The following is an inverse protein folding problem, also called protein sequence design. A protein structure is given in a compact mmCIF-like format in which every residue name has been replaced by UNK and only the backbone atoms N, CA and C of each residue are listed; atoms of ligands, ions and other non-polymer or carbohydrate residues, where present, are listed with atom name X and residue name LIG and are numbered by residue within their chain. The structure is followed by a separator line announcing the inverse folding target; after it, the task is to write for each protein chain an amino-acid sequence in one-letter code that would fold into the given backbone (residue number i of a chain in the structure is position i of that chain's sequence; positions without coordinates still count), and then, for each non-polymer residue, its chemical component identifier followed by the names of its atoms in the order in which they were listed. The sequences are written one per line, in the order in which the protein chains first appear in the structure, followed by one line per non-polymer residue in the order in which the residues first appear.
data_IF_201137166160
#
_entry.id   IF_201137166160
#
_cell.length_a   1.000
_cell.length_b   1.000
_cell.length_c   1.000
_cell.angle_alpha   90.00
_cell.angle_beta   90.00
_cell.angle_gamma   90.00
#
_symmetry.space_group_name_H-M   'P 1'
#
loop_
_entity.id
_entity.type
_entity.pdbx_description
1 polymer ?
#
# COMPACT_ATOMS: atom_id res chain seq x y z
N UNK A 1 -11.81 5.01 17.88
CA UNK A 1 -11.19 4.72 16.11
C UNK A 1 -12.89 4.24 15.70
N UNK A 2 -13.48 4.38 14.68
CA UNK A 2 -14.22 3.98 14.41
C UNK A 2 -13.62 2.66 13.25
N UNK A 3 -14.20 1.56 13.20
CA UNK A 3 -13.24 -0.17 12.65
C UNK A 3 -13.97 0.59 11.06
N UNK A 4 -12.71 0.82 10.04
CA UNK A 4 -13.75 1.07 8.77
C UNK A 4 -13.77 -0.69 8.10
N UNK A 5 -15.29 -0.81 7.94
CA UNK A 5 -15.85 -1.83 6.90
C UNK A 5 -15.41 -1.99 5.20
N UNK A 6 -14.01 -2.19 4.86
CA UNK A 6 -14.39 -1.84 3.50
C UNK A 6 -15.08 -2.35 2.03
N UNK A 7 -16.13 -3.27 2.86
CA UNK A 7 -17.54 -3.18 2.30
C UNK A 7 -18.81 -2.22 1.96
N UNK A 8 -18.77 -1.75 3.43
CA UNK A 8 -19.62 -0.37 3.66
C UNK A 8 -19.06 0.16 4.30
N UNK A 9 -18.23 1.06 4.43
CA UNK A 9 -17.49 2.36 5.27
C UNK A 9 -19.42 3.19 5.43
N UNK A 10 -18.64 3.44 6.60
CA UNK A 10 -19.90 4.33 7.71
C UNK A 10 -18.84 6.04 7.49
N UNK A 11 -18.97 6.61 6.36
CA UNK A 11 -18.47 7.58 6.01
C UNK A 11 -18.52 8.79 6.76
N UNK A 12 -19.38 9.28 7.70
CA UNK A 12 -19.46 10.13 7.84
C UNK A 12 -18.57 9.67 9.58
N UNK A 13 -18.22 8.71 9.91
CA UNK A 13 -17.17 8.19 11.13
C UNK A 13 -15.56 8.38 10.63
N UNK A 14 -15.17 8.62 9.23
CA UNK A 14 -14.24 8.90 9.12
C UNK A 14 -13.80 10.56 8.55
N UNK A 15 -13.22 11.32 9.09
CA UNK A 15 -12.67 12.55 8.82
C UNK A 15 -11.76 12.53 7.87
N UNK A 16 -11.90 13.82 6.93
CA UNK A 16 -10.73 13.99 6.02
C UNK A 16 -9.69 14.55 6.73
N UNK A 17 -8.62 14.50 5.87
CA UNK A 17 -6.86 15.52 6.75
C UNK A 17 -7.08 16.82 6.69
N UNK A 18 -6.72 17.28 7.24
CA UNK A 18 -6.19 18.64 6.84
C UNK A 18 -5.08 19.26 7.39
N UNK A 19 -4.35 20.30 6.41
CA UNK A 19 -3.25 21.13 6.22
C UNK A 19 -3.16 21.95 7.47
N UNK A 20 -2.13 21.91 8.27
CA UNK A 20 -2.13 21.94 9.63
C UNK A 20 -1.18 23.68 9.66
N UNK A 21 0.09 23.35 8.18
CA UNK A 21 1.35 24.22 8.06
C UNK A 21 1.31 24.52 6.70
N UNK A 22 2.61 25.74 6.70
CA UNK A 22 2.79 26.12 5.45
C UNK A 22 3.49 25.36 4.91
N UNK A 23 3.64 24.92 3.58
CA UNK A 23 4.19 24.29 2.67
C UNK A 23 5.57 24.58 2.26
N UNK A 24 6.84 23.79 2.96
CA UNK A 24 7.93 24.16 3.04
C UNK A 24 8.87 23.33 2.49
N UNK A 25 9.97 24.12 0.95
CA UNK A 25 10.52 23.53 0.49
C UNK A 25 12.26 22.84 1.39
N UNK A 26 12.26 21.11 1.07
CA UNK A 26 13.46 20.47 1.48
C UNK A 26 14.63 20.83 0.75
N UNK A 27 15.70 20.36 1.53
CA UNK A 27 17.04 20.46 0.25
C UNK A 27 16.78 19.56 -0.83
N UNK A 28 15.98 18.73 -0.68
CA UNK A 28 16.46 17.48 -2.25
C UNK A 28 15.65 18.20 -2.63
N UNK A 29 15.06 19.27 -2.88
CA UNK A 29 13.66 19.84 -3.75
C UNK A 29 12.30 18.94 -3.42
N UNK A 30 12.13 18.20 -2.58
CA UNK A 30 10.80 18.31 -2.58
C UNK A 30 10.45 19.50 -1.26
N UNK A 31 9.06 19.15 -1.17
CA UNK A 31 8.14 20.09 -0.07
C UNK A 31 7.37 19.56 0.66
N UNK A 32 7.46 19.78 1.93
CA UNK A 32 6.97 19.05 3.18
C UNK A 32 5.75 20.03 3.62
N UNK A 33 4.91 19.06 4.21
CA UNK A 33 3.56 19.83 5.25
C UNK A 33 2.91 19.07 5.85
N UNK A 34 2.87 19.90 7.23
CA UNK A 34 1.90 19.13 8.46
C UNK A 34 0.89 18.62 8.23
N UNK A 35 0.02 17.78 8.11
CA UNK A 35 -1.10 17.22 8.32
C UNK A 35 -1.56 16.23 9.65
N UNK A 36 -2.97 17.02 9.95
CA UNK A 36 -3.57 16.34 11.28
C UNK A 36 -2.79 14.58 11.53
N UNK A 37 -2.32 13.77 10.26
CA UNK A 37 -2.10 12.60 10.43
C UNK A 37 -0.32 12.34 10.18
N UNK A 38 0.23 13.84 10.74
CA UNK A 38 1.82 13.69 10.25
C UNK A 38 2.29 14.26 8.90
N UNK A 39 3.43 13.88 8.76
CA UNK A 39 3.97 14.99 7.50
C UNK A 39 3.78 14.31 6.42
N UNK A 40 3.07 15.00 5.21
CA UNK A 40 2.98 14.90 3.60
C UNK A 40 4.31 15.36 3.22
N UNK A 41 5.15 14.74 2.67
CA UNK A 41 6.41 15.52 1.50
C UNK A 41 6.05 14.79 0.16
N UNK A 42 6.02 16.02 -0.94
CA UNK A 42 5.49 16.09 -2.42
C UNK A 42 7.00 16.39 -3.13
N UNK A 43 6.73 15.70 -3.87
CA UNK A 43 8.05 15.79 -5.19
C UNK A 43 7.73 15.95 -6.28
N UNK A 44 7.58 17.04 -7.10
CA UNK A 44 7.57 17.26 -8.42
C UNK A 44 8.37 16.53 -9.08
N UNK A 45 7.79 16.09 -10.53
CA UNK A 45 8.92 14.86 -11.32
C UNK A 45 8.00 15.51 -13.13
N UNK A 46 9.36 15.76 -14.40
CA UNK A 46 8.45 15.85 -15.32
C UNK A 46 7.55 14.82 -15.91
N UNK A 47 7.36 13.92 -15.13
CA UNK A 47 5.69 12.67 -15.37
C UNK A 47 5.40 12.74 -14.80
N UNK A 48 4.99 13.65 -13.56
CA UNK A 48 3.87 13.86 -12.56
C UNK A 48 4.44 14.32 -10.80
N UNK A 49 3.66 13.78 -10.26
CA UNK A 49 3.64 14.07 -8.69
C UNK A 49 3.86 12.65 -7.77
N UNK A 50 4.40 12.75 -6.93
CA UNK A 50 4.89 11.52 -5.94
C UNK A 50 4.52 12.28 -4.27
N UNK A 51 3.28 11.81 -3.98
CA UNK A 51 2.75 11.47 -2.28
C UNK A 51 3.57 11.05 -1.65
N UNK A 52 3.88 11.21 -0.83
CA UNK A 52 4.16 10.46 0.55
C UNK A 52 4.00 10.24 2.06
N UNK A 53 2.78 9.62 2.67
CA UNK A 53 2.16 10.22 3.73
C UNK A 53 2.87 9.47 4.88
N UNK A 54 3.48 10.18 6.05
CA UNK A 54 4.31 9.44 7.32
C UNK A 54 5.76 9.12 6.90
N UNK A 55 6.09 8.30 7.77
CA UNK A 55 7.24 7.96 7.74
C UNK A 55 7.45 6.24 7.40
N UNK A 56 8.27 5.85 6.51
CA UNK A 56 8.78 4.97 6.18
C UNK A 56 9.57 4.17 7.74
N UNK A 57 8.77 3.40 7.99
CA UNK A 57 9.45 2.59 9.44
C UNK A 57 9.92 1.33 9.29
N UNK A 58 9.46 0.88 8.12
CA UNK A 58 10.51 -0.01 7.60
C UNK A 58 10.50 -0.39 6.30
N UNK A 59 11.62 -1.03 5.80
CA UNK A 59 12.37 -1.60 4.91
C UNK A 59 12.06 -0.71 3.38
N UNK A 60 13.01 -0.53 2.71
CA UNK A 60 13.16 -0.72 1.26
C UNK A 60 13.00 -1.68 0.52
N UNK A 61 11.66 -2.18 -0.55
CA UNK A 61 11.68 -3.73 -0.51
C UNK A 61 12.05 -3.47 -2.20
N UNK A 62 13.04 -2.62 -2.63
CA UNK A 62 13.16 -2.49 -3.81
C UNK A 62 12.51 -2.02 -4.71
N UNK A 63 11.33 -1.91 -4.59
CA UNK A 63 10.17 -1.18 -5.80
C UNK A 63 10.78 -0.60 -7.05
N UNK A 64 11.55 0.29 -6.11
CA UNK A 64 11.68 1.58 -7.17
C UNK A 64 13.48 1.09 -7.16
N UNK A 65 14.24 0.38 -8.47
CA UNK A 65 15.66 0.42 -9.29
C UNK A 65 16.42 2.02 -8.16
N UNK A 66 15.71 3.04 -8.71
CA UNK A 66 16.43 3.98 -8.12
C UNK A 66 15.28 5.33 -7.87
N UNK A 67 15.32 6.32 -7.05
CA UNK A 67 14.78 7.43 -6.79
C UNK A 67 14.74 8.10 -8.21
N UNK A 68 13.40 8.49 -8.64
CA UNK A 68 13.42 9.17 -9.69
C UNK A 68 14.12 11.05 -9.12
N UNK A 69 14.84 11.48 -10.36
CA UNK A 69 15.18 13.09 -10.26
C UNK A 69 13.48 13.87 -10.00
N UNK A 70 13.87 14.57 -8.47
CA UNK A 70 12.76 15.70 -8.20
C UNK A 70 13.26 16.81 -9.08
N UNK A 71 12.07 17.69 -9.61
CA UNK A 71 12.52 19.22 -9.95
C UNK A 71 12.24 20.01 -9.08
N UNK A 72 13.29 21.11 -8.34
CA UNK A 72 12.94 22.31 -7.59
C UNK A 72 11.68 22.94 -7.65
N UNK A 73 10.32 22.78 -7.08
CA UNK A 73 9.51 23.24 -7.54
C UNK A 73 9.06 24.60 -6.74
N UNK A 74 8.41 25.46 -7.51
CA UNK A 74 8.48 26.75 -6.90
C UNK A 74 6.97 26.81 -6.57
N UNK A 75 7.14 27.21 -4.80
CA UNK A 75 5.75 26.99 -3.82
C UNK A 75 4.90 28.19 -3.60
N UNK A 76 4.00 28.47 -4.27
CA UNK A 76 3.20 29.58 -3.12
C UNK A 76 2.14 28.96 -2.32
N UNK A 77 2.06 30.05 -0.79
CA UNK A 77 1.07 29.59 -0.03
C UNK A 77 0.24 30.86 -0.03
N UNK A 78 -0.84 30.04 0.35
CA UNK A 78 -2.18 30.77 0.67
C UNK A 78 -2.79 30.33 1.83
N UNK A 79 -3.31 31.26 2.37
CA UNK A 79 -4.19 30.74 3.58
C UNK A 79 -5.24 29.45 3.65
N UNK A 80 -6.17 29.36 2.39
CA UNK A 80 -6.50 28.05 2.40
C UNK A 80 -6.22 27.14 1.50
N UNK A 81 -5.35 27.11 0.60
CA UNK A 81 -4.41 26.66 -0.08
C UNK A 81 -3.08 26.49 -0.40
N UNK A 82 -2.31 25.69 -0.83
CA UNK A 82 -0.63 25.79 -1.64
C UNK A 82 -0.68 25.32 -2.93
N UNK A 83 0.59 25.95 -3.77
CA UNK A 83 0.14 25.95 -5.19
C UNK A 83 1.96 25.11 -5.12
N UNK A 84 1.90 24.31 -5.66
CA UNK A 84 3.42 23.75 -6.35
C UNK A 84 3.59 23.76 -7.57
N UNK A 85 4.79 24.36 -8.08
CA UNK A 85 4.67 24.63 -9.99
C UNK A 85 6.46 23.53 -10.04
N UNK A 86 5.98 22.74 -10.96
CA UNK A 86 7.18 21.64 -11.31
C UNK A 86 7.16 21.36 -12.59
N UNK A 87 8.45 20.29 -13.26
CA UNK A 87 8.28 19.85 -13.94
C UNK A 87 7.03 19.53 -15.26
N UNK A 88 6.46 20.95 -15.48
CA UNK A 88 5.16 21.32 -16.39
C UNK A 88 4.27 21.10 -15.65
N UNK A 89 4.12 20.45 -14.35
CA UNK A 89 3.03 20.17 -13.53
C UNK A 89 2.36 21.00 -12.60
N UNK A 90 1.25 21.41 -12.12
CA UNK A 90 0.71 22.27 -11.13
C UNK A 90 0.09 21.42 -10.24
N UNK A 91 0.33 21.39 -8.81
CA UNK A 91 -0.28 20.75 -7.93
C UNK A 91 -0.66 21.76 -7.32
N UNK A 92 -2.23 21.91 -6.84
CA UNK A 92 -3.10 23.10 -5.75
C UNK A 92 -3.32 22.08 -4.72
N UNK A 93 -3.23 22.35 -3.91
CA UNK A 93 -3.76 21.58 -2.55
C UNK A 93 -4.81 22.74 -1.38
N UNK A 94 -5.35 21.96 -1.31
CA UNK A 94 -6.87 22.50 -0.79
C UNK A 94 -6.40 22.75 0.78
N UNK A 95 -6.52 23.02 1.94
CA UNK A 95 -5.72 23.14 3.42
C UNK A 95 -7.23 21.92 4.24
N UNK A 96 -8.49 23.08 4.44
CA UNK A 96 -9.37 22.37 4.88
C UNK A 96 -10.88 22.07 4.28
N UNK A 97 -10.94 20.66 3.57
CA UNK A 97 -10.21 19.20 3.99
C UNK A 97 -9.15 19.51 3.04
N UNK A 98 -7.15 18.75 3.35
CA UNK A 98 -6.85 17.98 2.72
C UNK A 98 -7.27 18.00 1.28
N UNK A 99 -7.56 18.42 0.11
CA UNK A 99 -7.96 17.78 -1.59
C UNK A 99 -7.10 18.72 -2.23
N UNK A 100 -7.00 17.84 -3.75
CA UNK A 100 -5.79 18.78 -4.54
C UNK A 100 -6.19 17.98 -5.95
N UNK A 101 -5.39 19.17 -6.57
CA UNK A 101 -5.80 19.36 -8.04
C UNK A 101 -4.66 19.60 -8.70
N UNK A 102 -4.10 18.45 -9.68
CA UNK A 102 -3.20 18.04 -10.56
C UNK A 102 -3.60 18.36 -12.10
N UNK A 103 -2.65 19.61 -12.56
CA UNK A 103 -2.17 19.66 -13.97
C UNK A 103 -1.40 19.81 -14.48
N UNK A 104 -0.92 19.38 -15.44
CA UNK A 104 -0.09 19.40 -16.69
C UNK A 104 -0.50 20.31 -17.18
N UNK A 105 0.09 21.40 -17.44
CA UNK A 105 -0.07 23.19 -18.38
C UNK A 105 -1.51 23.61 -17.93
N UNK A 106 -2.30 23.22 -18.47
CA UNK A 106 -3.59 23.88 -18.56
C UNK A 106 -5.06 23.01 -18.08
N UNK A 107 -4.16 21.40 -18.48
CA UNK A 107 -5.29 20.50 -18.72
C UNK A 107 -4.98 19.69 -17.13
N UNK A 108 -6.12 19.45 -16.31
CA UNK A 108 -6.16 18.98 -15.27
C UNK A 108 -6.29 17.41 -15.69
N UNK A 109 -5.17 16.76 -15.09
CA UNK A 109 -5.12 15.43 -15.20
C UNK A 109 -5.75 14.43 -14.15
N UNK A 110 -5.59 15.00 -12.81
CA UNK A 110 -6.31 14.21 -11.80
C UNK A 110 -6.33 15.12 -10.45
N UNK A 111 -7.76 14.78 -10.28
CA UNK A 111 -8.13 15.97 -8.78
C UNK A 111 -8.98 14.90 -7.32
N UNK A 112 -9.00 15.47 -6.71
CA UNK A 112 -10.09 14.90 -5.68
C UNK A 112 -11.45 15.06 -6.07
N UNK A 113 -12.71 13.68 -5.43
CA UNK A 113 -13.79 13.91 -6.20
C UNK A 113 -14.27 14.86 -5.91
N UNK A 114 -15.29 14.75 -7.12
CA UNK A 114 -16.55 16.22 -7.14
C UNK A 114 -17.81 15.35 -6.49
N UNK A 115 -17.80 14.58 -5.66
CA UNK A 115 -19.24 13.71 -5.79
C UNK A 115 -20.32 14.42 -4.37
N UNK A 116 -19.92 15.66 -4.55
CA UNK A 116 -20.47 15.87 -3.65
C UNK A 116 -21.82 15.94 -3.04
N UNK A 117 -22.12 15.55 -1.69
CA UNK A 117 -23.76 15.12 -1.27
C UNK A 117 -24.18 16.29 -0.01
N UNK A 118 -25.13 16.27 -0.32
CA UNK A 118 -26.11 17.84 0.96
C UNK A 118 -25.95 17.31 2.47
N UNK A 119 -25.17 16.00 2.46
CA UNK A 119 -24.36 16.46 4.31
C UNK A 119 -22.96 16.63 4.00
N UNK A 120 -22.02 16.29 3.11
CA UNK A 120 -21.27 17.02 3.13
C UNK A 120 -20.11 17.42 1.79
N UNK A 121 -18.73 17.92 1.60
CA UNK A 121 -18.53 18.25 0.21
C UNK A 121 -17.88 16.85 -0.61
N UNK A 122 -17.50 15.90 0.22
CA UNK A 122 -16.65 14.55 -0.42
C UNK A 122 -17.57 13.35 -0.12
N UNK A 123 -18.15 12.33 -0.63
CA UNK A 123 -18.68 11.81 -0.07
C UNK A 123 -17.36 10.15 0.52
N UNK A 124 -16.65 9.72 -0.42
CA UNK A 124 -15.08 9.26 0.53
C UNK A 124 -14.53 10.65 0.86
N UNK A 125 -13.78 10.90 1.98
CA UNK A 125 -12.30 11.64 2.59
C UNK A 125 -11.30 11.90 1.04
N UNK A 126 -11.40 12.76 0.54
CA UNK A 126 -10.19 12.65 -0.21
C UNK A 126 -8.61 12.04 0.08
N UNK A 127 -8.04 12.71 1.31
CA UNK A 127 -7.19 11.70 2.21
C UNK A 127 -7.74 11.74 3.47
N UNK A 128 -7.33 10.46 3.84
CA UNK A 128 -8.12 10.07 5.50
C UNK A 128 -6.62 9.28 6.07
N UNK A 129 -6.74 9.08 7.06
CA UNK A 129 -5.64 8.22 8.17
C UNK A 129 -7.47 7.44 8.80
N UNK A 130 -7.09 6.33 8.84
CA UNK A 130 -7.67 4.96 9.68
C UNK A 130 -7.60 4.13 9.96
N UNK A 131 -7.93 3.77 10.89
CA UNK A 131 -7.83 2.25 11.81
C UNK A 131 -6.59 1.32 11.32
N UNK A 132 -7.33 0.91 9.88
CA UNK A 132 -6.39 0.18 9.36
C UNK A 132 -4.82 0.95 8.59
N UNK A 133 -5.38 1.72 8.33
CA UNK A 133 -4.28 2.41 7.55
C UNK A 133 -4.16 3.83 6.79
N UNK A 134 -3.74 4.35 5.60
CA UNK A 134 -4.06 5.22 4.63
C UNK A 134 -5.41 5.01 3.42
N UNK A 135 -6.35 5.75 3.62
CA UNK A 135 -6.95 6.00 2.69
C UNK A 135 -7.02 7.45 1.67
N UNK A 136 -6.86 7.55 0.54
CA UNK A 136 -6.94 8.27 -0.73
C UNK A 136 -7.99 8.03 -2.14
N UNK A 137 -8.39 9.38 -2.13
CA UNK A 137 -9.78 8.54 -3.31
C UNK A 137 -9.65 10.39 -4.45
N UNK A 138 -8.30 9.93 -5.75
CA UNK A 138 -9.02 10.67 -6.58
C UNK A 138 -10.35 10.49 -7.76
N UNK A 139 -10.46 11.28 -8.16
CA UNK A 139 -11.45 11.42 -9.27
C UNK A 139 -11.25 10.25 -10.27
N UNK A 140 -12.64 9.49 -10.70
CA UNK A 140 -13.21 9.06 -12.03
C UNK A 140 -14.19 10.02 -12.70
N UNK A 141 -14.06 10.21 -14.15
CA UNK A 141 -15.13 11.08 -15.03
C UNK A 141 -15.92 9.71 -14.85
N UNK A 142 -17.38 9.98 -15.15
CA UNK A 142 -18.29 9.46 -15.93
C UNK A 142 -17.94 8.06 -17.08
N UNK A 143 -18.16 7.55 -16.59
CA UNK A 143 -17.50 5.92 -17.20
C UNK A 143 -15.76 5.77 -17.80
N UNK A 144 -15.28 6.59 -17.13
CA UNK A 144 -13.77 6.56 -17.20
C UNK A 144 -13.56 5.07 -17.09
N UNK A 145 -12.61 4.05 -17.65
CA UNK A 145 -12.09 3.21 -17.81
C UNK A 145 -11.22 2.79 -17.05
N UNK A 146 -10.74 1.94 -16.10
CA UNK A 146 -9.49 1.90 -15.20
C UNK A 146 -9.10 0.59 -15.65
N UNK A 147 -7.64 0.36 -16.32
CA UNK A 147 -6.53 -0.70 -16.38
C UNK A 147 -5.55 -1.07 -15.24
N UNK A 148 -5.16 -1.76 -15.64
CA UNK A 148 -3.68 -2.28 -14.85
C UNK A 148 -3.73 -3.18 -13.43
N UNK A 149 -3.37 -3.44 -12.39
CA UNK A 149 -3.47 -3.94 -11.21
C UNK A 149 -2.62 -5.52 -11.34
N UNK A 150 -2.24 -5.64 -12.15
CA UNK A 150 -1.63 -6.96 -12.45
C UNK A 150 -2.71 -8.07 -12.87
N UNK A 151 -2.43 -9.22 -12.70
CA UNK A 151 -2.84 -10.41 -12.40
C UNK A 151 -4.19 -10.46 -11.79
N UNK A 152 -5.34 -10.09 -12.79
CA UNK A 152 -7.17 -10.15 -11.71
C UNK A 152 -7.69 -10.60 -13.26
N UNK A 153 -8.39 -11.50 -12.55
CA UNK A 153 -9.87 -12.09 -13.26
C UNK A 153 -10.55 -11.51 -13.21
N UNK A 154 -11.65 -11.73 -14.26
CA UNK A 154 -13.14 -10.84 -14.45
C UNK A 154 -12.87 -9.88 -15.69
N UNK A 155 -13.50 -9.18 -15.86
CA UNK A 155 -13.63 -7.78 -16.57
C UNK A 155 -12.30 -7.33 -16.35
N UNK A 156 -11.43 -6.90 -17.66
CA UNK A 156 -10.18 -6.09 -18.03
C UNK A 156 -10.41 -4.79 -17.42
N UNK A 157 -11.63 -3.74 -17.68
CA UNK A 157 -12.37 -2.80 -16.91
C UNK A 157 -12.58 -3.13 -15.51
N UNK A 158 -11.60 -2.40 -14.33
CA UNK A 158 -11.78 -3.07 -13.10
C UNK A 158 -12.88 -1.81 -13.01
N UNK A 159 -13.19 -0.86 -13.44
CA UNK A 159 -14.51 -0.01 -13.35
C UNK A 159 -15.53 -0.63 -12.61
N UNK A 160 -16.32 -0.34 -11.32
CA UNK A 160 -17.42 -1.04 -10.10
C UNK A 160 -16.62 -2.08 -9.10
N UNK A 161 -15.40 -2.44 -9.64
CA UNK A 161 -14.65 -3.56 -8.85
C UNK A 161 -14.22 -3.16 -8.03
N UNK A 162 -14.22 -3.76 -6.42
CA UNK A 162 -13.69 -3.83 -5.12
C UNK A 162 -12.28 -4.88 -5.53
N UNK A 163 -11.17 -4.83 -5.54
CA UNK A 163 -9.98 -5.51 -6.26
C UNK A 163 -8.92 -5.37 -4.89
N UNK A 164 -8.59 -6.56 -4.34
CA UNK A 164 -7.26 -6.78 -3.14
C UNK A 164 -6.15 -6.94 -3.66
N UNK A 165 -5.23 -6.49 -3.92
CA UNK A 165 -4.11 -5.89 -3.82
C UNK A 165 -3.10 -6.52 -2.70
N UNK A 166 -3.15 -7.75 -2.43
CA UNK A 166 -2.35 -8.78 -1.69
C UNK A 166 -1.88 -10.23 -2.67
N UNK A 167 -0.62 -10.52 -2.62
CA UNK A 167 -0.20 -12.12 -3.35
C UNK A 167 -0.78 -13.12 -2.50
N UNK A 168 -1.69 -13.73 -2.80
CA UNK A 168 -2.03 -14.95 -2.21
C UNK A 168 -2.01 -16.38 -3.18
N UNK A 169 -1.89 -17.32 -2.49
CA UNK A 169 -2.42 -18.80 -3.33
C UNK A 169 -3.57 -18.73 -3.98
N UNK A 170 -3.45 -18.31 -5.14
CA UNK A 170 -5.43 -18.26 -5.49
C UNK A 170 -5.08 -19.46 -6.37
N UNK A 171 -5.21 -20.94 -6.12
CA UNK A 171 -5.56 -22.29 -6.60
C UNK A 171 -6.13 -22.79 -7.59
N UNK A 172 -7.11 -21.58 -7.92
CA UNK A 172 -7.24 -21.50 -9.42
C UNK A 172 -7.96 -20.33 -9.98
N UNK A 173 -8.50 -19.95 -10.96
CA UNK A 173 -8.55 -18.62 -12.23
C UNK A 173 -9.92 -17.92 -11.78
N UNK A 174 -10.65 -18.49 -10.89
CA UNK A 174 -12.29 -18.33 -10.92
C UNK A 174 -12.20 -16.99 -9.57
N UNK A 175 -11.43 -16.91 -8.91
CA UNK A 175 -11.68 -16.08 -7.68
C UNK A 175 -11.04 -14.76 -7.79
N UNK A 176 -10.74 -13.88 -6.89
CA UNK A 176 -10.10 -12.31 -6.88
C UNK A 176 -8.64 -12.63 -7.04
N UNK A 177 -8.52 -13.52 -5.81
CA UNK A 177 -6.90 -13.97 -5.43
C UNK A 177 -6.21 -14.46 -6.51
N UNK A 178 -4.54 -13.68 -6.35
CA UNK A 178 -4.13 -13.86 -7.23
C UNK A 178 -2.31 -13.81 -6.82
N UNK A 179 -1.35 -14.24 -7.88
CA UNK A 179 -0.40 -14.35 -7.57
C UNK A 179 1.21 -13.21 -7.82
N UNK A 180 0.42 -12.40 -8.91
CA UNK A 180 0.84 -11.31 -9.45
C UNK A 180 0.84 -10.06 -9.16
N UNK A 181 0.34 -9.31 -8.20
CA UNK A 181 -0.28 -8.03 -8.09
C UNK A 181 0.62 -7.30 -8.74
N UNK A 182 0.13 -6.00 -9.66
CA UNK A 182 1.38 -5.57 -10.16
C UNK A 182 0.78 -3.82 -9.20
N UNK A 183 1.59 -2.81 -8.96
CA UNK A 183 0.73 -1.65 -8.20
C UNK A 183 0.29 -0.76 -8.86
N UNK A 184 -0.33 -0.78 -10.01
CA UNK A 184 -0.01 0.00 -11.45
C UNK A 184 -1.49 0.09 -11.72
N UNK A 185 -2.29 1.32 -11.90
CA UNK A 185 -3.72 1.47 -12.41
C UNK A 185 -3.41 2.35 -13.15
N UNK A 186 -3.81 2.40 -14.64
CA UNK A 186 -4.00 3.51 -15.40
C UNK A 186 -5.56 3.78 -15.76
N UNK A 187 -5.80 4.85 -16.69
CA UNK A 187 -6.77 5.35 -17.79
C UNK A 187 -6.80 5.91 -19.10
N UNK A 188 -7.34 5.53 -19.60
CA UNK A 188 -7.18 6.20 -21.31
C UNK A 188 -7.19 7.70 -20.88
N UNK A 189 -7.81 8.08 -20.18
CA UNK A 189 -8.20 10.12 -19.91
C UNK A 189 -6.85 10.58 -19.59
N UNK A 190 -5.38 9.53 -19.28
CA UNK A 190 -3.97 10.16 -19.32
C UNK A 190 -2.92 10.20 -17.80
N UNK A 191 -3.90 9.43 -17.15
CA UNK A 191 -3.26 9.12 -15.63
C UNK A 191 -3.17 7.74 -15.48
N UNK A 192 -1.83 7.77 -14.55
CA UNK A 192 -1.39 6.19 -14.41
C UNK A 192 -1.27 6.72 -12.54
N UNK A 193 -1.53 5.82 -11.56
CA UNK A 193 -1.17 5.75 -10.33
C UNK A 193 -0.10 4.63 -9.88
N UNK A 194 0.99 4.64 -9.66
CA UNK A 194 1.47 3.88 -9.09
C UNK A 194 1.58 3.78 -7.43
N UNK A 195 1.20 2.29 -6.36
CA UNK A 195 1.22 2.84 -5.20
C UNK A 195 2.05 2.48 -4.49
N UNK A 196 3.32 3.13 -4.32
CA UNK A 196 4.27 2.60 -3.67
C UNK A 196 4.62 1.58 -2.83
N UNK A 197 4.55 0.68 -1.76
CA UNK A 197 4.09 0.06 -1.16
C UNK A 197 3.97 -1.31 -1.08
N UNK A 198 4.72 -2.07 -0.17
CA UNK A 198 4.86 -3.67 -0.04
C UNK A 198 3.23 -3.66 0.59
N UNK A 199 2.94 -2.86 1.32
CA UNK A 199 1.41 -3.07 2.07
C UNK A 199 0.09 -3.76 1.49
N UNK A 200 -0.61 -4.70 2.11
CA UNK A 200 -1.71 -4.57 0.79
C UNK A 200 -2.45 -3.50 0.69
N UNK A 201 -2.92 -3.33 -0.49
CA UNK A 201 -4.31 -2.25 -1.40
C UNK A 201 -5.21 -2.51 -1.49
N UNK A 202 -6.59 -2.48 -1.08
CA UNK A 202 -7.77 -2.16 -1.54
C UNK A 202 -8.10 -1.49 -1.94
N UNK A 203 -8.31 -1.57 -3.85
CA UNK A 203 -8.99 -0.50 -4.66
C UNK A 203 -10.52 -0.75 -4.90
N UNK A 204 -10.97 0.42 -4.71
CA UNK A 204 -12.45 0.35 -5.14
C UNK A 204 -12.62 1.37 -6.52
N UNK A 205 -12.41 0.94 -7.36
CA UNK A 205 -12.60 1.53 -8.65
C UNK A 205 -14.00 1.53 -8.80
N UNK A 206 -14.32 2.85 -8.66
CA UNK A 206 -15.70 3.46 -9.04
C UNK A 206 -16.65 2.40 -8.28
N UNK A 207 -16.39 1.32 -6.99
CA UNK A 207 -17.19 0.64 -6.60
C UNK A 207 -18.16 1.55 -5.88
N UNK A 208 -19.49 1.04 -6.35
CA UNK A 208 -20.35 1.57 -5.75
C UNK A 208 -20.98 2.23 -3.98
N UNK A 209 -20.42 1.55 -3.32
CA UNK A 209 -20.55 1.53 -1.66
C UNK A 209 -19.66 2.47 -1.40
N UNK A 210 -18.30 2.28 -2.17
CA UNK A 210 -17.37 3.59 -1.94
C UNK A 210 -18.30 5.27 -2.55
N UNK A 211 -17.90 4.58 -3.62
CA UNK A 211 -17.86 6.06 -4.95
C UNK A 211 -18.15 5.23 -6.24
N UNK A 212 -19.04 5.88 -7.13
CA UNK A 212 -19.46 5.42 -8.47
C UNK A 212 -18.21 6.81 -9.37
N UNK A 213 -17.94 7.34 -8.62
CA UNK A 213 -17.27 8.66 -9.27
C UNK A 213 -15.79 9.17 -8.66
N UNK A 214 -14.96 7.84 -7.74
CA UNK A 214 -13.93 8.01 -7.36
C UNK A 214 -12.94 6.69 -7.38
N UNK A 215 -11.60 6.32 -7.79
CA UNK A 215 -11.04 5.75 -7.47
C UNK A 215 -9.99 5.63 -6.57
N UNK A 216 -10.60 4.92 -5.33
CA UNK A 216 -10.15 5.01 -4.25
C UNK A 216 -9.04 3.76 -3.50
N UNK A 217 -8.36 3.99 -2.88
CA UNK A 217 -7.10 3.03 -2.43
C UNK A 217 -7.22 3.00 -0.78
N UNK A 218 -7.51 2.00 -0.48
CA UNK A 218 -7.49 2.24 1.38
C UNK A 218 -5.48 1.10 1.08
N UNK A 219 -4.44 1.46 2.17
CA UNK A 219 -3.20 1.42 2.02
C UNK A 219 -3.05 0.68 3.43
N UNK A 220 -3.43 -0.70 3.94
CA UNK A 220 -3.41 -1.20 4.74
C UNK A 220 -2.36 -2.23 4.84
N UNK A 221 -1.33 -1.49 6.26
CA UNK A 221 -0.05 -2.68 6.55
C UNK A 221 -0.55 -3.86 6.79
N UNK A 222 0.40 -5.25 5.82
CA UNK A 222 0.46 -6.44 6.28
C UNK A 222 0.63 -6.68 7.73
N UNK A 223 1.16 -5.92 8.05
CA UNK A 223 1.97 -6.05 9.32
C UNK A 223 1.35 -5.33 10.34
N UNK A 224 0.44 -5.54 11.73
CA UNK A 224 -0.04 -4.79 13.31
C UNK A 224 1.16 -3.89 12.70
N UNK A 225 1.25 -2.73 13.66
CA UNK A 225 2.88 -2.15 13.93
C UNK A 225 2.83 -3.39 15.34
N UNK A 226 4.56 -3.29 15.31
CA UNK A 226 5.15 -4.38 16.04
C UNK A 226 5.79 -5.21 15.44
N UNK A 227 5.06 -6.07 14.30
CA UNK A 227 5.44 -7.06 13.26
C UNK A 227 4.53 -8.46 14.08
N UNK A 228 3.40 -8.42 14.74
CA UNK A 228 2.50 -9.37 15.10
C UNK A 228 1.78 -10.30 13.71
N UNK A 229 2.12 -11.30 14.20
CA UNK A 229 1.33 -12.69 13.63
C UNK A 229 1.06 -13.50 14.29
N UNK A 230 -0.12 -14.58 13.88
CA UNK A 230 -1.11 -15.41 14.17
C UNK A 230 -0.86 -17.02 13.56
N UNK A 231 -0.12 -18.10 14.20
CA UNK A 231 0.15 -19.04 13.38
C UNK A 231 -0.42 -20.17 14.20
N UNK A 232 -1.35 -21.25 13.92
CA UNK A 232 -1.75 -22.29 14.08
C UNK A 232 -0.82 -23.34 13.78
N UNK A 233 -0.44 -23.94 15.30
CA UNK A 233 0.75 -25.08 15.16
C UNK A 233 -0.30 -26.62 15.41
N UNK A 234 -0.34 -27.54 14.61
CA UNK A 234 -1.27 -28.69 14.56
C UNK A 234 -0.46 -29.52 15.56
N UNK A 235 -1.68 -30.48 16.43
CA UNK A 235 -1.19 -31.12 17.33
C UNK A 235 -0.48 -32.05 17.43
N UNK A 236 0.44 -32.64 17.83
CA UNK A 236 1.66 -33.62 18.00
C UNK A 236 1.79 -34.28 19.21
N UNK A 237 1.85 -35.54 19.00
CA UNK A 237 1.89 -36.52 20.12
C UNK A 237 2.62 -36.63 20.86
N UNK A 238 2.85 -36.35 22.10
CA UNK A 238 3.83 -36.05 23.04
C UNK A 238 5.04 -35.69 22.50
N UNK A 239 5.13 -34.21 21.95
CA UNK A 239 6.39 -33.46 21.39
C UNK A 239 5.68 -31.73 21.07
N UNK A 240 6.77 -30.96 20.89
CA UNK A 240 6.39 -29.68 20.67
C UNK A 240 7.12 -29.28 19.02
N UNK A 241 6.53 -28.12 18.81
CA UNK A 241 7.13 -27.39 17.18
C UNK A 241 8.48 -27.03 17.72
N UNK A 242 9.41 -26.44 17.11
CA UNK A 242 10.78 -25.89 17.59
C UNK A 242 10.91 -24.43 16.47
N UNK A 243 11.07 -23.38 16.54
CA UNK A 243 10.95 -22.68 15.31
C UNK A 243 12.32 -22.41 15.15
N UNK A 244 12.24 -22.77 13.45
CA UNK A 244 13.63 -22.66 12.42
C UNK A 244 13.83 -21.43 13.03
N UNK A 245 15.09 -20.82 12.91
CA UNK A 245 16.27 -21.85 13.19
C UNK A 245 16.54 -21.67 14.64
N UNK A 246 15.92 -21.05 15.64
CA UNK A 246 16.72 -20.64 16.73
C UNK A 246 16.45 -21.99 17.51
N UNK A 247 15.40 -22.97 17.43
CA UNK A 247 15.36 -24.15 18.27
C UNK A 247 14.06 -23.91 19.33
N UNK A 248 13.70 -22.50 19.52
CA UNK A 248 12.68 -21.87 20.34
C UNK A 248 11.57 -23.21 20.42
N UNK A 249 11.41 -23.63 21.59
CA UNK A 249 10.00 -24.77 21.77
C UNK A 249 8.73 -23.86 22.02
N UNK A 250 7.74 -24.47 21.15
CA UNK A 250 6.07 -23.78 21.09
C UNK A 250 5.18 -25.24 21.38
N UNK A 251 3.89 -25.17 21.81
CA UNK A 251 3.50 -25.68 22.38
C UNK A 251 2.14 -26.25 21.22
N UNK A 252 1.90 -27.62 20.89
CA UNK A 252 1.64 -27.78 19.50
C UNK A 252 -0.30 -27.97 20.11
N UNK A 253 -1.10 -28.33 19.06
CA UNK A 253 -2.49 -28.17 19.10
C UNK A 253 -3.11 -26.69 19.12
N UNK A 254 -2.41 -25.97 19.11
CA UNK A 254 -3.25 -24.40 20.02
C UNK A 254 -2.38 -23.28 18.78
N UNK A 255 -3.32 -22.11 18.41
CA UNK A 255 -2.77 -20.72 17.75
C UNK A 255 -1.92 -19.63 18.94
N UNK A 256 -0.76 -19.51 17.75
CA UNK A 256 -0.18 -18.45 18.93
C UNK A 256 0.16 -17.45 18.16
N UNK A 257 0.82 -16.31 18.86
CA UNK A 257 0.89 -14.82 18.46
C UNK A 257 2.31 -14.48 18.81
N UNK A 258 2.70 -14.03 17.77
CA UNK A 258 4.17 -13.68 17.53
C UNK A 258 4.83 -12.71 17.22
N UNK A 259 5.62 -12.08 17.78
CA UNK A 259 6.19 -10.90 16.65
C UNK A 259 7.59 -11.02 16.13
N UNK A 260 7.75 -10.47 14.93
CA UNK A 260 8.33 -11.34 13.82
C UNK A 260 9.31 -9.99 13.26
N UNK A 261 10.24 -9.67 13.27
CA UNK A 261 10.74 -8.93 12.70
C UNK A 261 10.92 -9.38 11.27
N UNK A 262 11.55 -8.64 10.30
CA UNK A 262 11.49 -8.68 8.57
C UNK A 262 12.32 -9.66 8.36
N UNK A 263 13.61 -10.00 9.19
CA UNK A 263 14.40 -11.14 8.98
C UNK A 263 13.87 -12.51 9.64
N UNK A 264 12.87 -12.45 10.31
CA UNK A 264 12.38 -13.58 10.70
C UNK A 264 11.49 -13.96 9.95
N UNK A 265 10.96 -15.63 10.08
CA UNK A 265 10.65 -16.61 9.63
C UNK A 265 9.40 -17.37 10.42
N UNK A 266 8.45 -17.53 10.23
CA UNK A 266 7.25 -17.97 11.31
C UNK A 266 7.58 -19.97 10.42
N UNK A 267 8.81 -20.66 10.48
CA UNK A 267 8.85 -21.55 10.52
C UNK A 267 8.91 -22.30 11.50
N UNK A 268 8.54 -23.78 11.65
CA UNK A 268 8.27 -24.60 12.90
C UNK A 268 8.75 -26.10 12.17
N UNK A 269 9.11 -26.58 13.28
CA UNK A 269 9.60 -28.43 13.14
C UNK A 269 9.38 -29.12 13.97
N UNK A 270 8.87 -30.25 13.74
CA UNK A 270 8.70 -30.90 15.11
C UNK A 270 10.41 -31.36 16.12
N UNK A 271 10.03 -31.71 16.84
CA UNK A 271 11.22 -31.90 18.25
C UNK A 271 12.39 -32.82 17.99
N UNK A 272 12.20 -33.55 17.08
CA UNK A 272 13.13 -34.49 16.71
C UNK A 272 13.74 -34.76 15.56
N UNK A 273 13.79 -33.61 14.53
CA UNK A 273 13.55 -33.31 13.26
C UNK A 273 14.93 -32.70 12.78
N UNK A 274 16.40 -33.69 12.25
CA UNK A 274 17.09 -33.36 11.61
C UNK A 274 17.22 -32.57 10.52
N UNK A 275 16.84 -31.81 9.84
CA UNK A 275 17.34 -30.87 8.62
C UNK A 275 18.52 -30.66 8.10
N UNK A 276 18.59 -31.66 6.97
CA UNK A 276 19.16 -31.09 5.62
C UNK A 276 18.84 -30.20 5.50
N UNK A 277 20.06 -28.64 5.85
CA UNK A 277 20.53 -27.59 5.12
C UNK A 277 21.45 -27.56 3.78
N UNK A 278 21.32 -27.54 2.93
CA UNK A 278 22.36 -27.16 1.52
C UNK A 278 23.22 -26.51 1.63
N UNK A 279 24.01 -25.76 0.55
CA UNK A 279 24.63 -24.54 0.83
C UNK A 279 23.89 -23.40 0.20
N UNK A 280 24.42 -22.39 0.41
CA UNK A 280 23.91 -21.32 0.25
C UNK A 280 24.25 -20.89 -1.10
N UNK A 281 23.50 -20.87 -1.95
CA UNK A 281 23.65 -20.77 -3.87
C UNK A 281 22.86 -19.27 -3.97
N UNK A 282 23.10 -18.79 -5.09
CA UNK A 282 22.32 -17.83 -5.63
C UNK A 282 21.36 -18.54 -6.52
N UNK A 283 21.51 -19.62 -7.05
CA UNK A 283 20.59 -20.59 -7.90
C UNK A 283 20.63 -21.77 -8.11
N UNK A 284 20.26 -22.21 -8.63
CA UNK A 284 19.77 -23.64 -8.40
C UNK A 284 21.01 -24.31 -9.39
N UNK A 285 21.37 -23.94 -10.35
CA UNK A 285 21.98 -24.55 -11.12
C UNK A 285 23.50 -24.54 -10.53
N UNK A 286 24.13 -23.67 -9.94
CA UNK A 286 25.38 -23.75 -8.96
C UNK A 286 25.64 -25.16 -8.42
N UNK A 287 24.24 -25.77 -7.40
CA UNK A 287 24.49 -26.98 -6.89
C UNK A 287 24.96 -27.91 -7.36
N UNK A 288 26.02 -28.20 -8.12
CA UNK A 288 26.99 -29.20 -8.36
C UNK A 288 26.19 -30.63 -7.73
N UNK A 289 26.29 -32.24 -8.77
CA UNK A 289 26.03 -33.06 -8.64
C UNK A 289 26.56 -34.21 -7.15
N UNK A 290 27.21 -33.66 -6.16
CA UNK A 290 27.91 -33.92 -4.96
C UNK A 290 26.86 -33.70 -3.83
N UNK A 291 27.44 -33.99 -2.56
CA UNK A 291 26.61 -33.99 -1.40
C UNK A 291 25.86 -32.62 -1.73
N UNK A 292 24.57 -32.62 -1.58
CA UNK A 292 23.55 -31.69 -1.94
C UNK A 292 23.29 -31.11 -0.07
N UNK A 293 23.91 -31.69 0.96
CA UNK A 293 24.15 -31.69 2.35
C UNK A 293 25.55 -30.79 2.90
N UNK A 294 24.89 -29.28 3.28
CA UNK A 294 25.92 -28.81 3.48
C UNK A 294 26.47 -29.03 5.14
N UNK A 295 25.29 -28.90 5.62
CA UNK A 295 24.73 -29.15 7.10
C UNK A 295 23.66 -29.91 7.81
N UNK A 296 23.85 -30.38 8.95
CA UNK A 296 22.22 -30.73 9.80
C UNK A 296 21.75 -29.38 10.78
N UNK A 297 21.10 -29.40 10.98
CA UNK A 297 20.38 -28.15 11.98
C UNK A 297 19.91 -29.11 12.77
N UNK A 298 20.14 -28.80 13.90
CA UNK A 298 19.36 -29.91 15.00
C UNK A 298 18.64 -29.01 16.19
N UNK A 299 17.66 -29.11 16.37
CA UNK A 299 16.88 -28.25 17.40
C UNK A 299 17.35 -28.64 18.98
#
# INVERSE_FOLDING_TARGET
MSHFNSTAPAWNDIPPLDVCSIAVPTQTGAVSVATTAGQLVISMHNFGVRLRFGECQFGDYGMLIKEPPAVIPVVTNSENLTIIEGGGHTLTLHHQPLSFELLKDSQCIQQSPTDSHFVRQFRPPPVARVDQGWFISPELESSEPVYGLGEKWGSLNKRGQLIRFCNEDALDVNGEASYKNTPFAWSPNGWGAFVHTPAPVTHGVGFAPWSQRAYSMLVAPCLKPGGEVECYLPHLNNSHWCKFPSGEPFESGRTHQLTLSLNDIAVFVPEVTQIPLGPDVAYTDALTSGSLIASLWTN
#
